data_IF_240316943319
#
_entry.id   IF_240316943319
#
_cell.length_a   1.000
_cell.length_b   1.000
_cell.length_c   1.000
_cell.angle_alpha   90.00
_cell.angle_beta   90.00
_cell.angle_gamma   90.00
#
_symmetry.space_group_name_H-M   'P 1'
#
loop_
_entity.id
_entity.type
_entity.pdbx_description
1 polymer ?
#
# COMPACT_ATOMS: atom_id res chain seq x y z
N UNK A 1 -5.86 -3.10 -1.78
CA UNK A 1 -4.28 -3.66 -1.18
C UNK A 1 -3.41 -2.72 -2.20
N UNK A 2 -2.67 -1.86 -1.56
CA UNK A 2 -1.81 -1.22 -1.57
C UNK A 2 -0.24 -1.80 -1.61
N UNK A 3 0.14 -1.79 -2.53
CA UNK A 3 1.57 -1.92 -2.71
C UNK A 3 2.44 -1.15 -2.81
N UNK A 4 3.57 -0.09 -1.89
CA UNK A 4 4.06 0.94 -2.41
C UNK A 4 5.48 1.09 -2.20
N UNK A 5 6.34 1.74 -3.10
CA UNK A 5 7.76 1.65 -3.50
C UNK A 5 7.85 0.14 -4.10
N UNK A 6 7.31 -0.76 -5.04
CA UNK A 6 7.48 -1.62 -5.51
C UNK A 6 9.01 -1.72 -6.39
N UNK A 7 9.70 -2.30 -6.05
CA UNK A 7 11.17 -2.73 -7.03
C UNK A 7 10.23 -3.49 -8.23
N UNK A 8 11.37 -3.04 -9.56
CA UNK A 8 11.09 -3.87 -10.78
C UNK A 8 10.91 -5.57 -10.16
N UNK A 9 11.75 -5.77 -9.51
CA UNK A 9 11.78 -7.48 -9.38
C UNK A 9 10.04 -7.67 -8.62
N UNK A 10 9.49 -6.91 -7.70
CA UNK A 10 8.46 -7.07 -7.25
C UNK A 10 7.30 -7.16 -8.53
N UNK A 11 7.27 -6.42 -9.11
CA UNK A 11 6.48 -6.39 -10.80
C UNK A 11 6.30 -7.54 -11.42
N UNK A 12 7.98 -8.11 -11.94
CA UNK A 12 8.03 -9.51 -12.22
C UNK A 12 7.76 -10.88 -11.40
N UNK A 13 7.48 -10.72 -10.02
CA UNK A 13 7.04 -11.91 -9.63
C UNK A 13 5.38 -11.96 -9.43
N UNK A 14 4.69 -10.45 -8.70
CA UNK A 14 3.48 -9.89 -9.40
C UNK A 14 3.22 -10.56 -10.73
N UNK A 15 3.72 -10.53 -11.40
CA UNK A 15 2.76 -11.22 -13.26
C UNK A 15 3.54 -13.01 -12.83
N UNK A 16 3.65 -13.57 -12.15
CA UNK A 16 4.19 -15.08 -12.04
C UNK A 16 2.67 -15.55 -11.25
N UNK A 17 2.63 -14.46 -10.19
CA UNK A 17 1.62 -14.83 -8.78
C UNK A 17 0.21 -14.52 -9.40
N UNK A 18 0.18 -14.00 -10.51
CA UNK A 18 -1.48 -13.69 -11.17
C UNK A 18 -2.17 -14.66 -12.09
N UNK A 19 -1.06 -16.20 -12.24
CA UNK A 19 -1.33 -17.36 -12.99
C UNK A 19 -2.61 -17.68 -11.41
N UNK A 20 -2.21 -18.02 -10.50
CA UNK A 20 -2.47 -18.44 -9.46
C UNK A 20 -3.53 -17.90 -8.79
N UNK A 21 -3.58 -16.60 -8.30
CA UNK A 21 -4.53 -15.82 -7.80
C UNK A 21 -6.04 -15.48 -8.12
N UNK A 22 -6.94 -15.57 -7.94
CA UNK A 22 -8.38 -15.69 -8.35
C UNK A 22 -8.44 -14.03 -9.12
N UNK A 23 -9.17 -13.43 -10.13
CA UNK A 23 -9.03 -12.50 -10.60
C UNK A 23 -9.73 -11.32 -10.02
N UNK A 24 -10.84 -11.75 -8.79
CA UNK A 24 -11.55 -10.43 -7.94
C UNK A 24 -10.76 -9.85 -6.82
N UNK A 25 -9.51 -10.82 -6.58
CA UNK A 25 -8.17 -10.57 -5.85
C UNK A 25 -7.35 -9.85 -6.15
N UNK A 26 -6.93 -10.09 -7.71
CA UNK A 26 -6.02 -9.10 -8.82
C UNK A 26 -6.73 -7.69 -8.81
N UNK A 27 -7.83 -7.79 -9.24
CA UNK A 27 -8.42 -6.34 -9.43
C UNK A 27 -8.42 -5.51 -8.20
N UNK A 28 -8.85 -6.07 -7.02
CA UNK A 28 -8.07 -5.40 -5.73
C UNK A 28 -6.73 -4.66 -5.33
N UNK A 29 -5.61 -5.80 -5.94
CA UNK A 29 -4.27 -4.86 -5.43
C UNK A 29 -3.65 -3.96 -6.77
N UNK A 30 -2.94 -3.05 -6.49
CA UNK A 30 -2.60 -2.14 -6.70
C UNK A 30 -1.26 -2.27 -6.76
N UNK A 31 -0.19 -2.08 -7.32
CA UNK A 31 1.55 -2.23 -7.60
C UNK A 31 1.74 -1.21 -8.16
N UNK A 32 2.48 0.09 -7.21
CA UNK A 32 3.11 1.39 -7.65
C UNK A 32 4.41 1.36 -7.53
N UNK A 33 5.33 1.63 -8.43
CA UNK A 33 6.82 2.00 -8.18
C UNK A 33 7.14 3.48 -7.81
N UNK A 34 6.75 4.41 -8.26
CA UNK A 34 7.03 6.02 -8.07
C UNK A 34 5.65 6.86 -7.80
N UNK A 35 4.70 7.12 -8.34
CA UNK A 35 3.68 7.88 -8.18
C UNK A 35 2.69 7.50 -7.09
N UNK A 36 3.28 7.84 -5.84
CA UNK A 36 3.07 7.62 -4.18
C UNK A 36 1.89 7.92 -3.56
N UNK A 37 2.07 9.27 -3.79
CA UNK A 37 0.88 10.32 -2.84
C UNK A 37 -0.29 10.53 -3.72
N UNK A 38 -0.43 10.52 -4.71
CA UNK A 38 -1.63 10.80 -5.37
C UNK A 38 -2.76 9.90 -5.53
N UNK A 39 -2.56 8.82 -5.61
CA UNK A 39 -3.31 7.16 -5.75
C UNK A 39 -4.20 6.64 -4.35
N UNK A 40 -2.80 7.52 -3.33
CA UNK A 40 -3.43 6.91 -1.77
C UNK A 40 -4.40 7.98 -1.36
N UNK A 41 -4.60 9.43 -1.90
CA UNK A 41 -5.33 10.09 -1.72
C UNK A 41 -7.27 9.97 -2.30
N UNK A 42 -6.70 9.64 -3.69
CA UNK A 42 -7.99 8.87 -4.06
C UNK A 42 -8.68 8.15 -2.73
N UNK A 43 -8.13 7.21 -2.06
CA UNK A 43 -8.72 5.96 -1.51
C UNK A 43 -8.39 6.71 -0.05
N UNK A 44 -7.97 7.48 0.38
CA UNK A 44 -8.04 8.02 1.87
C UNK A 44 -7.72 9.08 2.35
N UNK A 45 -8.37 9.79 3.03
CA UNK A 45 -8.48 11.22 3.61
C UNK A 45 -7.32 11.88 3.79
N UNK A 46 -6.87 12.72 3.75
CA UNK A 46 -5.42 13.61 3.75
C UNK A 46 -5.20 13.50 5.17
N UNK A 47 -6.08 14.20 6.05
CA UNK A 47 -5.82 13.84 7.94
C UNK A 47 -5.93 12.70 7.94
N UNK A 48 -6.42 11.69 7.45
CA UNK A 48 -5.84 10.28 8.24
C UNK A 48 -4.44 9.66 7.72
N UNK A 49 -3.88 10.10 6.85
CA UNK A 49 -2.65 9.93 5.75
C UNK A 49 -1.69 10.10 6.54
N UNK A 50 -0.53 9.37 6.93
CA UNK A 50 0.67 10.43 7.69
C UNK A 50 1.45 10.94 6.35
N UNK A 51 2.63 12.01 7.02
CA UNK A 51 2.97 13.18 6.18
C UNK A 51 3.95 12.59 5.21
N UNK A 52 4.53 11.01 5.52
CA UNK A 52 5.47 10.52 5.10
C UNK A 52 4.85 9.61 3.55
N UNK A 53 3.53 9.77 3.32
CA UNK A 53 2.98 9.26 2.50
C UNK A 53 2.25 10.49 1.63
N UNK A 54 2.18 11.67 1.60
CA UNK A 54 1.71 12.88 1.32
C UNK A 54 0.61 13.47 2.21
N UNK A 55 0.24 12.63 3.63
CA UNK A 55 -1.06 13.18 4.19
C UNK A 55 -1.09 14.02 4.96
N UNK A 56 -1.99 14.67 5.97
CA UNK A 56 -1.42 15.51 6.61
C UNK A 56 -1.56 15.01 8.30
N UNK A 57 -1.87 13.79 8.44
CA UNK A 57 -1.69 13.07 9.83
C UNK A 57 -0.29 13.06 10.00
N UNK A 58 0.29 13.58 11.80
CA UNK A 58 1.63 12.91 11.84
C UNK A 58 2.23 12.01 11.89
N UNK A 59 3.38 11.33 11.58
CA UNK A 59 3.75 10.26 11.41
C UNK A 59 3.51 9.65 12.76
N UNK A 60 2.56 8.46 12.69
CA UNK A 60 3.25 7.27 13.75
C UNK A 60 4.26 6.56 14.65
N UNK A 61 4.51 7.24 15.57
CA UNK A 61 5.95 6.44 16.34
C UNK A 61 6.09 6.13 17.30
N UNK A 62 4.70 5.82 17.80
CA UNK A 62 4.24 5.26 19.33
C UNK A 62 3.55 3.76 18.83
N UNK A 63 4.11 2.67 18.95
CA UNK A 63 3.08 1.22 18.70
C UNK A 63 2.47 1.17 19.86
N UNK A 64 0.98 0.60 20.29
CA UNK A 64 1.15 -0.10 21.62
C UNK A 64 1.73 -1.62 21.29
N UNK A 65 2.16 -2.17 22.57
CA UNK A 65 2.21 -3.34 22.96
C UNK A 65 1.23 -4.34 22.20
N UNK A 66 1.64 -5.38 21.67
CA UNK A 66 0.59 -6.05 21.21
C UNK A 66 -0.41 -6.76 22.47
N UNK A 67 -1.32 -7.25 22.23
CA UNK A 67 -1.81 -7.75 23.63
C UNK A 67 -2.16 -9.13 23.44
N UNK A 68 -0.61 -9.91 23.51
CA UNK A 68 -0.99 -11.90 23.70
C UNK A 68 -1.94 -12.56 24.36
N UNK A 69 -2.92 -13.00 23.83
CA UNK A 69 -3.42 -14.38 24.08
C UNK A 69 -2.80 -15.00 25.26
#
# INVERSE_FOLDING_TARGET
MLVLSAPLVVTGIWHMLKSIIPVVTQQKITITSSEKEKKLLDHVQANQLEKKFGGSCENATVFTEPILP
#
